data_IF_262924261427
#
_entry.id   IF_262924261427
#
_cell.length_a   1.000
_cell.length_b   1.000
_cell.length_c   1.000
_cell.angle_alpha   90.00
_cell.angle_beta   90.00
_cell.angle_gamma   90.00
#
_symmetry.space_group_name_H-M   'P 1'
#
loop_
_entity.id
_entity.type
_entity.pdbx_description
1 polymer ?
#
# COMPACT_ATOMS: atom_id res chain seq x y z
N UNK A 1 -2.12 -9.96 11.25
CA UNK A 1 -2.71 -10.34 11.95
C UNK A 1 -2.07 -9.26 12.85
N UNK A 2 -3.45 -8.75 13.67
CA UNK A 2 -3.24 -7.53 14.95
C UNK A 2 -3.40 -7.76 15.96
N UNK A 3 -2.61 -7.72 17.15
CA UNK A 3 -2.77 -7.61 18.59
C UNK A 3 -3.47 -6.82 18.91
N UNK A 4 -4.16 -6.41 19.83
CA UNK A 4 -5.03 -5.10 20.86
C UNK A 4 -4.67 -5.78 22.02
N UNK A 5 -4.67 -5.27 23.10
CA UNK A 5 -4.32 -4.66 24.97
C UNK A 5 -6.34 -4.45 25.03
N UNK A 6 -7.01 -5.60 25.11
CA UNK A 6 -8.25 -5.05 25.90
C UNK A 6 -8.53 -3.83 26.75
N UNK A 7 -7.54 -3.93 27.98
CA UNK A 7 -7.74 -2.66 28.64
C UNK A 7 -6.97 -1.54 28.59
N UNK A 8 -6.40 -1.11 27.81
CA UNK A 8 -6.05 -0.20 26.74
C UNK A 8 -6.15 0.37 26.02
N UNK A 9 -6.17 -0.46 24.99
CA UNK A 9 -6.69 -0.07 23.30
C UNK A 9 -7.63 -1.51 23.10
N UNK A 10 -8.61 -0.91 22.88
CA UNK A 10 -9.51 -1.89 22.49
C UNK A 10 -10.41 -1.29 21.02
N UNK A 11 -10.11 -1.95 20.25
CA UNK A 11 -11.11 -1.31 19.07
C UNK A 11 -12.75 -1.08 18.86
N UNK A 12 -13.46 -0.35 18.85
CA UNK A 12 -15.01 -0.13 19.04
C UNK A 12 -15.55 -0.69 17.96
N UNK A 13 -15.07 -0.93 16.66
CA UNK A 13 -15.28 -1.61 15.08
C UNK A 13 -14.26 -2.54 14.90
N UNK A 14 -14.76 -3.49 14.03
CA UNK A 14 -13.30 -4.28 13.23
C UNK A 14 -13.93 -4.97 12.00
N UNK A 15 -13.28 -4.36 11.01
CA UNK A 15 -13.74 -5.01 9.65
C UNK A 15 -12.66 -5.73 8.71
N UNK A 16 -13.53 -6.88 7.99
CA UNK A 16 -12.07 -7.50 7.08
C UNK A 16 -12.47 -7.06 5.73
N UNK A 17 -11.01 -7.10 4.90
CA UNK A 17 -11.50 -6.51 3.32
C UNK A 17 -11.66 -5.04 3.65
N UNK A 18 -10.98 -4.21 2.31
CA UNK A 18 -11.38 -2.84 2.39
C UNK A 18 -12.36 -2.19 1.83
N UNK A 19 -12.97 -2.76 0.48
CA UNK A 19 -14.29 -2.63 0.00
C UNK A 19 -15.44 -2.30 0.76
N UNK A 20 -15.05 -3.48 1.78
CA UNK A 20 -16.32 -3.38 2.60
C UNK A 20 -17.50 -4.56 1.81
N UNK A 21 -17.24 -5.37 1.04
CA UNK A 21 -18.41 -6.75 0.76
C UNK A 21 -18.30 -7.75 1.60
N UNK A 22 -18.00 -8.14 2.37
CA UNK A 22 -17.61 -8.70 3.54
C UNK A 22 -18.43 -8.74 4.08
N UNK A 23 -19.28 -9.58 4.76
CA UNK A 23 -20.21 -9.40 6.07
C UNK A 23 -19.38 -9.95 7.15
N UNK A 24 -20.25 -9.03 8.62
CA UNK A 24 -19.45 -9.66 9.75
C UNK A 24 -20.12 -11.30 10.21
N UNK A 25 -19.00 -11.89 11.36
CA UNK A 25 -19.46 -13.23 11.75
C UNK A 25 -21.34 -13.31 11.97
N UNK A 26 -22.05 -13.92 11.44
CA UNK A 26 -23.22 -14.58 11.55
C UNK A 26 -24.33 -13.40 10.75
N UNK A 27 -23.73 -12.44 9.97
CA UNK A 27 -24.69 -11.61 9.49
C UNK A 27 -24.42 -12.03 7.82
N UNK A 28 -25.31 -11.84 7.18
CA UNK A 28 -25.41 -11.37 5.62
C UNK A 28 -25.27 -10.72 4.82
N UNK A 29 -25.55 -9.28 5.72
CA UNK A 29 -25.48 -8.07 5.40
C UNK A 29 -24.09 -7.69 5.06
N UNK A 30 -23.41 -7.26 4.33
CA UNK A 30 -22.17 -6.60 3.86
C UNK A 30 -21.67 -5.41 5.01
N UNK A 31 -20.65 -5.05 5.29
CA UNK A 31 -19.94 -3.85 6.18
C UNK A 31 -20.91 -2.74 5.74
N UNK A 32 -20.42 -2.60 4.21
CA UNK A 32 -20.67 -1.45 3.88
C UNK A 32 -22.30 -1.25 3.52
N UNK A 33 -22.91 -2.25 3.83
CA UNK A 33 -24.89 -2.10 3.75
C UNK A 33 -25.41 -1.61 5.11
N UNK A 34 -24.82 -1.87 6.34
CA UNK A 34 -24.87 -2.07 7.69
C UNK A 34 -25.25 -0.63 7.84
N UNK A 35 -25.74 -0.16 9.24
CA UNK A 35 -26.47 1.29 9.44
C UNK A 35 -24.98 1.99 9.52
N UNK A 36 -25.29 3.32 9.33
CA UNK A 36 -23.54 3.49 9.58
C UNK A 36 -23.31 4.03 10.85
N UNK A 37 -23.59 3.81 12.08
CA UNK A 37 -23.51 3.46 13.18
C UNK A 37 -22.41 2.68 13.78
N UNK A 38 -22.63 1.52 12.86
CA UNK A 38 -22.58 0.00 12.87
C UNK A 38 -21.02 0.00 11.97
N UNK A 39 -21.04 0.76 11.21
CA UNK A 39 -19.70 0.71 10.31
C UNK A 39 -18.64 1.40 10.17
N UNK A 40 -17.70 1.24 9.69
CA UNK A 40 -16.16 2.00 10.06
C UNK A 40 -16.49 3.21 8.77
N UNK A 41 -16.98 2.98 7.70
CA UNK A 41 -17.33 3.80 6.76
C UNK A 41 -15.98 4.02 6.08
N UNK A 42 -16.12 4.78 4.63
CA UNK A 42 -15.02 5.23 3.75
C UNK A 42 -14.85 4.49 2.71
N UNK A 43 -15.96 3.70 2.09
CA UNK A 43 -16.07 2.56 1.66
C UNK A 43 -15.97 2.97 -0.15
N UNK A 44 -14.54 2.79 -1.04
CA UNK A 44 -14.92 2.97 -2.35
C UNK A 44 -15.78 2.78 -3.20
N UNK A 45 -16.12 3.62 -3.93
CA UNK A 45 -17.46 3.73 -4.70
C UNK A 45 -17.07 2.92 -6.23
N UNK A 46 -17.93 2.55 -6.81
CA UNK A 46 -17.28 1.12 -7.92
C UNK A 46 -16.71 2.83 -9.14
N UNK A 47 -16.97 3.87 -9.39
CA UNK A 47 -15.98 5.05 -9.85
C UNK A 47 -14.82 5.08 -9.40
N UNK A 48 -14.57 5.23 -7.88
CA UNK A 48 -13.43 5.33 -7.23
C UNK A 48 -12.54 3.80 -7.68
N UNK A 49 -13.21 2.74 -7.97
CA UNK A 49 -12.67 1.40 -8.09
C UNK A 49 -12.36 1.30 -9.50
N UNK A 50 -12.72 2.16 -10.16
CA UNK A 50 -12.52 2.05 -12.11
C UNK A 50 -10.61 2.19 -12.06
N UNK A 51 -10.13 1.84 -13.14
CA UNK A 51 -8.64 2.41 -13.38
C UNK A 51 -8.61 3.94 -13.60
N UNK A 52 -7.44 4.16 -12.77
CA UNK A 52 -6.74 5.94 -13.65
C UNK A 52 -6.89 5.28 -15.14
N UNK A 53 -6.74 5.96 -15.78
CA UNK A 53 -6.52 6.08 -17.45
C UNK A 53 -5.21 6.00 -17.64
N UNK A 54 -4.62 4.91 -17.80
CA UNK A 54 -2.61 5.12 -18.39
C UNK A 54 -2.51 6.31 -18.89
N UNK A 55 -1.33 7.52 -18.27
CA UNK A 55 -1.15 8.64 -19.24
C UNK A 55 -0.51 7.77 -20.32
N UNK A 56 -0.42 8.68 -21.06
CA UNK A 56 -0.15 8.66 -22.97
C UNK A 56 1.38 9.00 -22.61
N UNK A 57 2.38 7.42 -22.72
CA UNK A 57 3.39 7.62 -23.03
C UNK A 57 3.60 8.64 -24.31
N UNK A 58 4.36 9.79 -24.12
CA UNK A 58 4.25 10.80 -25.50
C UNK A 58 5.32 10.10 -26.14
N UNK A 59 5.19 8.78 -26.87
CA UNK A 59 6.61 8.30 -27.76
C UNK A 59 5.64 7.83 -29.19
N UNK A 60 6.00 8.57 -30.05
CA UNK A 60 6.10 8.76 -31.84
C UNK A 60 6.51 7.18 -32.07
N UNK A 61 5.86 6.32 -31.55
CA UNK A 61 6.15 4.90 -32.12
C UNK A 61 4.79 4.12 -32.69
N UNK A 62 5.20 3.60 -33.69
CA UNK A 62 3.62 3.44 -34.58
C UNK A 62 3.74 1.75 -33.68
N UNK A 63 3.15 1.49 -32.77
CA UNK A 63 3.03 -0.07 -31.94
C UNK A 63 1.42 -0.02 -32.83
N UNK A 64 1.40 -1.36 -33.67
CA UNK A 64 0.07 -1.57 -33.90
C UNK A 64 -0.89 -2.01 -32.63
N UNK A 65 -2.25 -1.71 -32.57
CA UNK A 65 -3.43 -1.56 -31.68
C UNK A 65 -3.42 -3.49 -31.26
N UNK A 66 -2.91 -3.70 -30.22
CA UNK A 66 -3.02 -5.09 -29.55
C UNK A 66 -4.51 -4.38 -29.18
N UNK A 67 -5.05 -5.38 -29.77
CA UNK A 67 -6.66 -5.85 -28.93
C UNK A 67 -6.81 -6.43 -27.76
N UNK A 68 -5.32 -6.86 -26.90
CA UNK A 68 -5.10 -7.15 -25.62
C UNK A 68 -5.34 -6.09 -24.96
N UNK A 69 -5.93 -4.53 -24.85
CA UNK A 69 -6.09 -3.93 -23.96
C UNK A 69 -6.72 -4.13 -22.96
N UNK A 70 -6.24 -4.62 -21.85
CA UNK A 70 -6.62 -4.90 -20.59
C UNK A 70 -8.36 -4.28 -20.44
N UNK A 71 -8.88 -5.44 -20.84
CA UNK A 71 -10.87 -4.65 -20.28
C UNK A 71 -10.81 -3.47 -19.57
N UNK A 72 -11.38 -2.82 -19.97
CA UNK A 72 -11.51 -1.28 -18.82
C UNK A 72 -12.72 -1.40 -17.71
N UNK A 73 -12.64 -2.85 -17.68
CA UNK A 73 -14.29 -3.35 -16.60
C UNK A 73 -13.31 -3.31 -15.23
N UNK A 74 -13.87 -2.95 -14.09
CA UNK A 74 -13.73 -2.63 -12.75
C UNK A 74 -13.60 -4.37 -12.31
N UNK A 75 -12.75 -4.81 -11.26
CA UNK A 75 -13.06 -5.86 -10.68
C UNK A 75 -13.74 -5.89 -9.91
N UNK A 76 -14.26 -6.99 -9.83
CA UNK A 76 -15.47 -7.00 -9.16
C UNK A 76 -14.71 -7.44 -7.21
N UNK A 77 -15.73 -6.33 -6.79
CA UNK A 77 -15.20 -5.56 -5.42
C UNK A 77 -14.82 -6.63 -4.34
N UNK A 78 -15.96 -8.22 -4.66
CA UNK A 78 -15.50 -9.18 -4.12
C UNK A 78 -14.30 -10.17 -4.18
N UNK A 79 -13.50 -9.90 -5.20
CA UNK A 79 -12.48 -10.56 -5.51
C UNK A 79 -11.72 -9.80 -4.76
N UNK A 80 -11.75 -8.14 -4.32
CA UNK A 80 -10.31 -7.62 -3.65
C UNK A 80 -10.50 -7.98 -2.54
N UNK A 81 -11.56 -8.07 -1.70
CA UNK A 81 -11.19 -8.86 -0.47
C UNK A 81 -11.16 -10.45 -0.15
N UNK A 82 -11.50 -10.70 -1.30
CA UNK A 82 -11.48 -12.47 -0.75
C UNK A 82 -10.17 -13.27 -0.25
N UNK A 83 -9.05 -12.81 -0.80
CA UNK A 83 -7.60 -12.66 -0.71
C UNK A 83 -7.21 -12.55 1.21
N UNK A 84 -8.20 -11.94 1.83
CA UNK A 84 -8.03 -11.82 3.38
C UNK A 84 -6.50 -11.02 3.51
N UNK A 85 -6.50 -9.85 2.89
CA UNK A 85 -5.26 -9.20 2.83
C UNK A 85 -5.61 -8.05 3.55
N UNK A 86 -6.48 -7.53 4.10
CA UNK A 86 -6.68 -6.64 5.25
C UNK A 86 -7.77 -5.95 6.19
N UNK A 87 -7.29 -6.01 7.16
CA UNK A 87 -7.90 -5.84 8.51
C UNK A 87 -8.25 -4.26 9.14
N UNK A 88 -9.07 -4.08 9.06
CA UNK A 88 -9.67 -2.57 9.43
C UNK A 88 -10.12 -2.07 10.97
N UNK A 89 -9.53 -1.56 11.59
CA UNK A 89 -9.78 -1.32 13.26
C UNK A 89 -10.00 -0.13 13.52
N UNK A 90 -11.23 0.13 13.64
CA UNK A 90 -11.91 1.41 14.50
C UNK A 90 -11.51 1.83 15.84
N UNK A 91 -11.18 2.63 16.46
CA UNK A 91 -10.24 3.26 17.63
C UNK A 91 -10.85 4.63 17.81
N UNK A 92 -11.23 5.13 19.32
CA UNK A 92 -11.57 6.16 19.33
C UNK A 92 -11.35 7.19 19.14
N UNK A 93 -9.80 7.12 19.00
CA UNK A 93 -8.60 8.54 18.06
C UNK A 93 -8.72 8.25 16.61
N UNK A 94 -8.27 6.92 16.42
CA UNK A 94 -7.98 6.69 14.73
C UNK A 94 -8.60 5.50 14.43
N UNK A 95 -8.47 5.20 12.91
CA UNK A 95 -8.50 3.40 12.52
C UNK A 95 -7.06 3.23 11.53
N UNK A 96 -7.38 2.25 12.36
CA UNK A 96 -5.97 1.28 11.88
C UNK A 96 -6.39 0.46 10.51
N UNK A 97 -5.37 0.73 9.29
CA UNK A 97 -5.78 -0.54 8.49
C UNK A 97 -4.77 -1.39 8.20
N UNK A 98 -4.48 -2.57 8.74
CA UNK A 98 -3.44 -3.28 8.67
C UNK A 98 -3.73 -4.44 6.85
N UNK A 99 -2.53 -3.90 6.62
CA UNK A 99 -2.88 -4.89 5.58
C UNK A 99 -1.45 -5.41 5.02
N UNK A 100 -1.78 -6.96 3.78
CA UNK A 100 -0.68 -7.17 2.28
C UNK A 100 -0.75 -6.76 1.77
N UNK A 101 -0.51 -5.96 0.53
CA UNK A 101 -1.00 -6.09 -0.56
C UNK A 101 0.03 -7.00 -1.59
N UNK A 102 -0.66 -7.20 -2.46
CA UNK A 102 -0.13 -7.71 -3.59
C UNK A 102 0.83 -7.80 -4.16
N UNK A 103 1.80 -9.01 -4.27
CA UNK A 103 3.44 -8.64 -4.75
C UNK A 103 3.15 -8.67 -6.13
N UNK A 104 4.19 -8.34 -6.72
CA UNK A 104 4.91 -8.01 -8.09
C UNK A 104 5.10 -8.95 -8.64
N UNK A 105 4.61 -10.65 -9.24
CA UNK A 105 5.16 -11.82 -9.25
C UNK A 105 5.36 -11.87 -10.72
N UNK A 106 4.32 -11.48 -11.32
CA UNK A 106 4.13 -11.67 -12.63
C UNK A 106 3.65 -10.73 -13.48
N UNK A 107 3.24 -10.52 -14.76
CA UNK A 107 2.14 -9.92 -15.67
C UNK A 107 0.57 -10.25 -15.30
N UNK A 108 0.42 -11.20 -15.18
CA UNK A 108 -1.21 -11.80 -14.96
C UNK A 108 -1.91 -11.36 -13.96
N UNK A 109 -0.73 -10.51 -12.93
CA UNK A 109 -1.55 -10.08 -11.64
C UNK A 109 -1.49 -8.35 -11.67
N UNK A 110 -1.08 -7.71 -12.13
CA UNK A 110 -0.85 -6.64 -12.22
C UNK A 110 -1.78 -6.05 -11.82
N UNK A 111 -3.46 -6.36 -12.69
CA UNK A 111 -4.53 -6.01 -12.58
C UNK A 111 -4.81 -5.93 -11.45
N UNK A 112 -4.75 -7.02 -11.15
CA UNK A 112 -5.37 -7.24 -9.69
C UNK A 112 -4.46 -6.57 -8.57
N UNK A 113 -3.46 -6.63 -8.47
CA UNK A 113 -2.21 -5.44 -7.69
C UNK A 113 -2.62 -4.36 -7.74
N UNK A 114 -2.87 -3.44 -8.91
CA UNK A 114 -3.35 -2.43 -9.23
C UNK A 114 -4.49 -1.71 -8.76
N UNK A 115 -5.53 -2.86 -8.84
CA UNK A 115 -7.12 -2.24 -8.27
C UNK A 115 -7.03 -2.39 -6.92
N UNK A 116 -6.34 -3.40 -6.24
CA UNK A 116 -6.49 -3.18 -4.68
C UNK A 116 -5.46 -2.21 -4.27
N UNK A 117 -4.15 -1.73 -5.10
CA UNK A 117 -3.63 -0.50 -4.41
C UNK A 117 -4.93 0.71 -4.53
N UNK A 118 -5.51 1.01 -5.87
CA UNK A 118 -6.44 1.91 -6.18
C UNK A 118 -7.66 1.91 -4.46
N UNK A 119 -8.13 0.95 -4.65
CA UNK A 119 -8.96 0.18 -3.89
C UNK A 119 -8.47 1.04 -2.30
N UNK A 120 -7.29 0.74 -1.58
CA UNK A 120 -7.01 0.70 -0.82
C UNK A 120 -6.62 2.83 -0.81
N UNK A 121 -5.90 3.12 -1.48
CA UNK A 121 -5.93 4.79 -1.70
C UNK A 121 -7.22 5.31 -1.23
N UNK A 122 -8.78 5.24 -2.04
CA UNK A 122 -9.45 5.21 -2.10
C UNK A 122 -10.41 4.96 -0.75
N UNK A 123 -10.43 4.30 -0.03
CA UNK A 123 -10.51 3.78 1.26
C UNK A 123 -9.79 4.87 2.28
N UNK A 124 -8.54 5.14 2.37
CA UNK A 124 -7.90 5.88 3.18
C UNK A 124 -8.42 7.59 2.97
N UNK A 125 -8.01 7.84 1.74
CA UNK A 125 -8.99 9.06 1.46
C UNK A 125 -10.09 9.25 1.71
N UNK A 126 -11.17 8.67 1.64
CA UNK A 126 -12.79 8.41 2.04
C UNK A 126 -12.67 8.52 3.37
N UNK A 127 -12.21 7.63 4.45
CA UNK A 127 -11.80 8.04 5.98
C UNK A 127 -11.40 9.09 5.94
N UNK A 128 -10.19 9.94 5.28
CA UNK A 128 -9.63 11.14 5.84
C UNK A 128 -10.56 12.08 5.79
N UNK A 129 -11.45 12.08 4.55
CA UNK A 129 -12.24 13.36 3.90
C UNK A 129 -13.58 13.28 5.15
N UNK A 130 -13.93 11.52 5.93
CA UNK A 130 -14.58 11.72 6.51
C UNK A 130 -14.58 12.43 7.95
N UNK A 131 -13.08 13.30 8.24
CA UNK A 131 -12.71 14.04 9.34
C UNK A 131 -11.62 12.57 10.29
N UNK A 132 -11.77 11.88 10.03
CA UNK A 132 -10.88 10.45 10.83
C UNK A 132 -9.61 10.18 10.16
N UNK A 133 -8.94 10.04 11.78
CA UNK A 133 -7.47 9.76 11.50
C UNK A 133 -7.40 8.67 11.12
N UNK A 134 -6.20 8.43 10.55
CA UNK A 134 -5.75 6.95 9.36
C UNK A 134 -4.45 6.77 9.91
N UNK A 135 -4.09 5.27 10.38
CA UNK A 135 -3.29 4.58 10.56
C UNK A 135 -3.03 3.54 9.72
N UNK A 136 -1.88 3.59 9.00
CA UNK A 136 -1.65 2.48 7.66
C UNK A 136 -0.39 1.48 8.53
N UNK A 137 -0.16 -0.10 8.39
CA UNK A 137 0.92 -0.31 8.90
C UNK A 137 0.47 -1.69 7.64
N UNK A 138 1.73 -2.27 6.99
CA UNK A 138 2.02 -3.92 7.00
C UNK A 138 3.01 -3.14 5.70
N UNK A 139 2.95 -4.57 4.82
CA UNK A 139 3.52 -4.81 3.41
C UNK A 139 2.73 -3.97 2.28
N UNK A 140 3.43 -3.00 1.68
CA UNK A 140 3.01 -2.72 1.00
C UNK A 140 3.26 -3.13 -0.36
N UNK A 141 4.39 -4.05 -0.26
CA UNK A 141 4.79 -4.32 -1.88
C UNK A 141 5.40 -3.30 -2.70
N UNK A 142 5.94 -2.41 -2.30
CA UNK A 142 6.46 -0.94 -3.31
C UNK A 142 7.60 -0.46 -2.32
N UNK A 143 8.69 -0.46 -2.61
CA UNK A 143 9.90 0.13 -2.67
C UNK A 143 9.40 1.45 -3.66
N UNK A 144 9.09 2.70 -2.83
CA UNK A 144 8.34 3.67 -3.15
C UNK A 144 9.46 4.94 -4.03
N UNK A 145 10.59 5.26 -3.81
CA UNK A 145 12.12 5.49 -4.32
C UNK A 145 13.21 4.81 -4.23
N UNK A 146 14.15 5.57 -5.17
CA UNK A 146 14.95 4.71 -5.38
C UNK A 146 16.06 4.57 -4.55
N UNK A 147 15.92 5.47 -3.35
CA UNK A 147 16.83 5.08 -2.58
C UNK A 147 16.00 4.00 -1.40
N UNK A 148 14.67 3.72 -1.60
CA UNK A 148 14.29 2.26 -0.80
C UNK A 148 14.46 1.10 -1.29
N UNK A 149 15.19 1.27 -2.75
CA UNK A 149 15.61 -0.45 -3.32
C UNK A 149 16.98 -0.43 -3.54
N UNK A 150 18.02 -1.21 -2.90
CA UNK A 150 19.07 -1.77 -3.59
C UNK A 150 19.39 -1.85 -4.96
N UNK A 151 18.36 -2.66 -5.61
CA UNK A 151 18.28 -2.93 -6.94
C UNK A 151 18.17 -1.67 -8.31
N UNK A 152 17.03 -0.75 -7.52
CA UNK A 152 17.35 0.65 -8.32
C UNK A 152 18.16 1.00 -8.18
N UNK A 153 19.14 1.51 -6.59
CA UNK A 153 20.28 2.14 -6.34
C UNK A 153 21.57 1.64 -7.39
N UNK A 154 21.26 0.38 -7.52
CA UNK A 154 22.57 0.04 -8.49
C UNK A 154 22.14 0.26 -9.84
N UNK A 155 20.84 0.07 -10.48
CA UNK A 155 20.68 0.62 -11.87
C UNK A 155 20.87 1.66 -11.93
N UNK A 156 20.50 2.70 -11.38
CA UNK A 156 20.83 3.72 -11.99
C UNK A 156 22.35 4.18 -11.30
N UNK A 157 23.28 3.91 -10.95
CA UNK A 157 24.75 3.72 -10.77
C UNK A 157 25.41 3.58 -11.39
N UNK A 158 24.71 2.44 -12.83
CA UNK A 158 25.44 1.55 -13.99
C UNK A 158 24.70 2.48 -14.82
N UNK A 159 24.21 3.29 -15.15
CA UNK A 159 23.36 4.04 -15.97
C UNK A 159 22.19 3.35 -17.02
N UNK A 160 21.82 2.28 -15.87
CA UNK A 160 20.93 1.54 -16.79
C UNK A 160 19.22 1.75 -16.71
N UNK A 161 19.47 2.58 -15.57
CA UNK A 161 17.96 3.17 -15.29
C UNK A 161 17.93 4.93 -14.76
N UNK A 162 16.88 5.37 -14.45
CA UNK A 162 17.21 6.76 -14.04
C UNK A 162 15.89 6.69 -13.00
N UNK A 163 16.17 7.98 -11.49
CA UNK A 163 14.92 7.97 -10.62
C UNK A 163 13.44 8.52 -10.95
N UNK A 164 13.50 9.06 -12.38
CA UNK A 164 12.30 9.48 -13.34
C UNK A 164 11.81 8.20 -13.40
N UNK A 165 12.29 7.44 -14.62
CA UNK A 165 11.60 6.24 -14.83
C UNK A 165 11.52 5.04 -13.86
N UNK A 166 12.13 5.08 -12.49
CA UNK A 166 11.47 4.02 -11.46
C UNK A 166 10.47 4.47 -10.90
N UNK A 167 10.26 6.03 -10.55
CA UNK A 167 9.23 6.74 -9.61
C UNK A 167 7.78 6.25 -10.89
N UNK A 168 7.93 6.39 -12.03
CA UNK A 168 7.22 6.95 -13.01
C UNK A 168 6.08 5.30 -13.16
N UNK A 169 6.47 4.13 -12.93
CA UNK A 169 5.79 3.09 -13.18
C UNK A 169 4.74 3.10 -12.24
N UNK A 170 3.34 2.76 -12.87
CA UNK A 170 2.60 3.44 -12.33
C UNK A 170 1.72 2.78 -10.48
N UNK A 171 2.05 1.86 -10.15
CA UNK A 171 2.07 1.32 -8.42
C UNK A 171 2.97 2.43 -7.96
N UNK A 172 4.15 2.70 -8.85
CA UNK A 172 5.10 3.52 -7.70
C UNK A 172 4.33 4.86 -7.53
N UNK A 173 3.84 5.18 -8.64
CA UNK A 173 3.14 6.53 -9.13
C UNK A 173 1.92 6.51 -8.28
N UNK A 174 1.14 5.96 -7.98
CA UNK A 174 0.05 5.73 -7.41
C UNK A 174 0.46 5.78 -5.95
N UNK A 175 1.32 4.93 -5.05
CA UNK A 175 1.60 5.15 -4.17
C UNK A 175 2.07 6.23 -3.45
N UNK A 176 2.81 7.20 -4.50
CA UNK A 176 3.92 7.89 -3.58
C UNK A 176 2.48 9.29 -4.43
N UNK A 177 1.43 9.25 -4.88
CA UNK A 177 0.39 10.38 -4.34
C UNK A 177 -0.20 10.71 -3.47
N UNK A 178 -0.45 9.00 -2.86
CA UNK A 178 -0.84 9.26 -1.97
C UNK A 178 -0.23 10.24 -0.46
N UNK A 179 0.94 9.84 -0.32
CA UNK A 179 2.20 11.12 0.51
C UNK A 179 2.80 12.15 0.14
N UNK A 180 2.55 12.88 1.29
CA UNK A 180 3.51 14.26 1.33
C UNK A 180 4.74 14.30 0.91
N UNK A 181 5.39 13.00 1.29
CA UNK A 181 6.86 13.28 0.96
C UNK A 181 7.23 12.51 -0.44
N UNK A 182 6.54 11.84 -1.16
CA UNK A 182 6.05 11.28 -2.23
C UNK A 182 6.17 12.15 -3.73
N UNK A 183 7.53 11.64 -4.48
CA UNK A 183 7.47 12.57 -5.56
C UNK A 183 7.03 11.60 -6.90
N UNK A 184 6.14 12.98 -7.68
CA UNK A 184 5.14 12.49 -9.03
C UNK A 184 5.86 12.75 -9.88
N UNK A 185 5.66 12.86 -11.06
CA UNK A 185 6.27 13.39 -12.44
C UNK A 185 4.96 13.74 -12.76
N UNK A 186 4.89 15.15 -13.26
CA UNK A 186 3.53 15.62 -14.52
C UNK A 186 2.50 16.20 -13.26
N UNK A 187 0.96 15.98 -13.39
CA UNK A 187 0.06 16.64 -12.97
C UNK A 187 -0.64 15.28 -12.24
N UNK A 188 -0.96 15.55 -11.25
CA UNK A 188 -1.61 13.91 -10.57
C UNK A 188 -2.66 13.74 -11.16
N UNK A 189 -3.80 12.66 -10.95
CA UNK A 189 -4.59 12.38 -10.88
C UNK A 189 -5.62 12.72 -10.47
N UNK A 190 -7.14 13.00 -11.09
CA UNK A 190 -8.47 13.34 -10.72
C UNK A 190 -8.42 12.43 -9.10
N UNK A 191 -9.14 13.84 -8.05
CA UNK A 191 -9.11 12.97 -6.65
C UNK A 191 -8.14 12.56 -6.28
N UNK A 192 -6.46 12.97 -6.59
CA UNK A 192 -5.11 12.44 -6.04
C UNK A 192 -4.37 13.63 -5.82
N UNK A 193 -4.98 15.48 -6.32
CA UNK A 193 -4.08 16.42 -6.17
C UNK A 193 -3.63 16.91 -4.73
N UNK A 194 -3.62 15.94 -4.12
CA UNK A 194 -3.39 16.48 -2.45
C UNK A 194 -3.17 15.11 -2.13
N UNK A 195 -1.82 14.81 -1.34
CA UNK A 195 -1.01 13.85 -0.63
C UNK A 195 -2.41 14.07 0.84
N UNK A 196 -2.62 12.70 1.50
CA UNK A 196 -3.44 12.42 2.39
C UNK A 196 -2.62 12.02 3.96
N UNK A 197 -1.38 10.95 3.59
CA UNK A 197 -0.35 10.21 4.44
C UNK A 197 0.45 10.55 4.60
N UNK A 198 1.46 10.48 5.63
CA UNK A 198 2.86 10.98 6.09
C UNK A 198 3.90 9.63 6.06
N UNK A 199 4.86 9.43 5.27
CA UNK A 199 5.60 7.85 5.75
C UNK A 199 6.74 8.56 6.88
N UNK A 200 6.06 7.99 7.82
CA UNK A 200 6.71 8.37 9.74
C UNK A 200 7.84 7.97 9.65
N UNK A 201 8.32 6.75 8.88
CA UNK A 201 9.73 6.39 9.05
C UNK A 201 10.93 6.95 8.07
N UNK A 202 10.15 7.52 7.37
CA UNK A 202 11.41 8.29 6.25
C UNK A 202 11.67 9.64 6.71
N UNK A 203 10.33 10.29 7.20
CA UNK A 203 10.49 11.64 7.89
C UNK A 203 11.59 12.08 8.65
N UNK A 204 11.79 10.69 9.99
CA UNK A 204 13.03 10.50 10.74
C UNK A 204 14.29 10.69 9.98
N UNK A 205 14.35 10.00 9.13
CA UNK A 205 15.47 9.59 8.54
C UNK A 205 15.37 9.23 6.94
N UNK A 206 15.39 11.09 6.43
CA UNK A 206 15.17 11.27 4.77
C UNK A 206 15.54 11.16 4.21
N UNK A 207 17.18 11.41 4.33
CA UNK A 207 18.14 10.55 3.52
C UNK A 207 19.31 9.63 3.66
N UNK A 208 18.53 8.37 4.56
CA UNK A 208 19.13 7.44 5.10
C UNK A 208 18.76 6.34 3.77
N UNK A 209 19.44 5.78 2.98
CA UNK A 209 20.12 4.36 2.39
C UNK A 209 19.55 3.52 3.31
N UNK A 210 19.62 1.72 2.70
CA UNK A 210 19.79 0.92 3.20
C UNK A 210 18.70 0.43 4.52
N UNK A 211 17.30 1.48 3.97
CA UNK A 211 16.89 1.01 5.61
C UNK A 211 15.74 0.10 5.09
N UNK A 212 15.82 -0.97 4.81
CA UNK A 212 15.05 -2.21 3.80
C UNK A 212 14.80 -3.12 5.01
N UNK A 213 13.51 -3.76 4.48
CA UNK A 213 12.54 -4.92 5.25
C UNK A 213 12.50 -5.50 5.03
N UNK A 214 12.52 -6.15 3.86
CA UNK A 214 12.56 -7.19 3.07
C UNK A 214 14.10 -7.45 2.04
N UNK A 215 14.34 -8.64 2.08
CA UNK A 215 15.42 -9.35 1.05
C UNK A 215 15.29 -10.83 0.47
N UNK A 216 16.19 -10.85 -0.50
CA UNK A 216 15.73 -12.54 -1.20
C UNK A 216 16.86 -13.49 -0.52
N UNK A 217 16.06 -14.14 0.35
CA UNK A 217 16.20 -15.74 0.91
C UNK A 217 17.00 -16.46 0.16
N UNK A 218 16.40 -16.78 -0.91
CA UNK A 218 16.88 -17.67 -2.14
C UNK A 218 18.43 -17.41 -2.67
N UNK A 219 18.84 -16.29 -2.36
CA UNK A 219 19.98 -15.47 -2.54
C UNK A 219 20.91 -14.79 -1.40
N UNK A 220 20.26 -15.23 -0.38
CA UNK A 220 20.72 -15.10 1.09
C UNK A 220 21.43 -13.45 1.20
N UNK A 221 20.43 -12.38 0.54
CA UNK A 221 21.02 -10.96 -0.13
C UNK A 221 21.11 -10.36 1.62
N UNK A 222 20.57 -10.63 2.83
CA UNK A 222 20.40 -9.62 4.09
C UNK A 222 21.90 -9.46 4.64
N UNK A 223 22.98 -10.49 4.30
CA UNK A 223 24.46 -10.13 5.11
C UNK A 223 24.78 -8.67 4.83
N UNK A 224 24.52 -9.05 3.38
CA UNK A 224 24.76 -7.62 2.60
C UNK A 224 24.06 -6.49 2.36
N UNK A 225 23.16 -5.91 3.32
CA UNK A 225 21.65 -5.42 3.14
C UNK A 225 21.70 -5.16 1.62
N UNK A 226 21.56 -6.31 0.78
CA UNK A 226 20.64 -5.50 -0.65
C UNK A 226 19.46 -6.54 -0.66
N UNK A 227 18.65 -5.42 -0.18
CA UNK A 227 17.03 -5.22 -0.47
C UNK A 227 16.06 -4.37 -0.61
N UNK A 228 14.54 -4.30 -0.42
CA UNK A 228 14.45 -3.12 -0.23
C UNK A 228 13.17 -2.46 0.70
N UNK A 229 12.83 -2.17 0.79
CA UNK A 229 11.65 -1.00 1.81
C UNK A 229 10.65 -0.99 1.28
N UNK A 230 9.39 -2.35 2.25
CA UNK A 230 8.40 -2.22 1.18
C UNK A 230 7.13 -2.47 2.93
N UNK A 231 7.94 -2.51 3.64
CA UNK A 231 6.89 -1.95 4.89
C UNK A 231 7.21 -1.21 5.29
N UNK A 232 5.75 -0.47 5.83
CA UNK A 232 5.80 0.64 6.10
C UNK A 232 4.62 1.00 7.83
N UNK A 233 4.69 2.47 8.15
CA UNK A 233 3.89 2.76 8.79
C UNK A 233 3.28 4.06 8.72
N UNK A 234 2.18 4.48 8.08
CA UNK A 234 1.65 5.42 7.14
C UNK A 234 0.70 6.34 8.53
N UNK A 235 0.86 7.56 8.76
CA UNK A 235 -0.52 8.07 8.83
C UNK A 235 -1.32 9.40 8.47
N UNK A 236 -2.22 9.93 8.72
CA UNK A 236 -2.88 11.14 8.19
C UNK A 236 -2.03 12.34 8.43
N UNK A 237 -2.08 13.01 7.77
CA UNK A 237 -1.39 14.22 7.69
C UNK A 237 -1.48 15.21 9.29
N UNK A 238 -2.31 15.32 10.24
CA UNK A 238 -3.11 15.87 10.94
C UNK A 238 -2.59 14.65 12.61
N UNK A 239 -1.91 13.58 11.80
CA UNK A 239 -1.18 12.77 13.53
C UNK A 239 0.60 13.34 13.22
N UNK A 240 1.09 13.69 12.20
CA UNK A 240 2.87 13.86 12.48
C UNK A 240 3.26 14.23 13.47
N UNK A 241 2.97 14.96 14.22
CA UNK A 241 3.24 15.47 15.82
C UNK A 241 3.16 14.57 16.64
N UNK A 242 2.41 13.34 16.12
CA UNK A 242 1.87 12.20 17.44
C UNK A 242 3.06 11.56 17.61
N UNK A 243 3.87 11.38 16.53
CA UNK A 243 5.51 10.54 16.61
C UNK A 243 6.39 11.16 16.92
N UNK A 244 7.61 10.86 18.27
CA UNK A 244 8.54 11.45 18.84
C UNK A 244 9.89 10.73 17.90
N UNK A 245 9.79 9.28 17.66
CA UNK A 245 10.72 8.40 16.52
C UNK A 245 10.50 7.49 16.02
N UNK A 246 10.29 7.07 14.95
CA UNK A 246 10.63 5.81 13.99
C UNK A 246 11.79 5.16 13.43
N UNK A 247 12.38 3.99 13.59
CA UNK A 247 13.03 3.15 13.16
C UNK A 247 12.80 2.03 12.77
N UNK A 248 13.78 1.39 11.81
CA UNK A 248 14.31 -0.29 11.55
C UNK A 248 15.35 -0.48 12.30
N UNK A 249 14.79 -1.64 13.16
CA UNK A 249 15.57 -2.79 13.92
C UNK A 249 16.60 -3.60 12.81
N UNK A 250 17.35 -2.99 12.14
CA UNK A 250 18.48 -3.96 11.38
C UNK A 250 19.17 -4.56 11.97
N UNK A 251 19.73 -4.67 13.43
CA UNK A 251 20.46 -5.30 14.16
C UNK A 251 19.40 -6.37 14.70
N UNK A 252 18.28 -6.99 14.31
CA UNK A 252 17.43 -7.77 15.21
C UNK A 252 17.05 -8.92 13.94
N UNK A 253 18.57 -9.72 14.02
CA UNK A 253 18.54 -10.96 13.65
C UNK A 253 17.36 -12.06 14.26
N UNK A 254 16.00 -12.17 14.07
CA UNK A 254 15.43 -13.28 14.46
C UNK A 254 15.99 -14.90 13.44
N UNK A 255 16.44 -15.64 14.44
CA UNK A 255 16.80 -16.87 13.94
C UNK A 255 15.30 -17.46 13.95
N UNK A 256 14.56 -17.49 13.28
CA UNK A 256 13.43 -18.28 12.89
C UNK A 256 14.45 -19.72 12.71
N UNK A 257 14.33 -20.66 13.18
CA UNK A 257 14.20 -22.13 13.07
C UNK A 257 12.66 -22.05 12.45
N UNK A 258 12.73 -21.80 11.23
CA UNK A 258 11.35 -22.69 10.54
C UNK A 258 11.54 -24.35 10.25
N UNK A 259 11.24 -24.73 11.16
CA UNK A 259 10.78 -25.86 10.84
C UNK A 259 9.46 -25.96 9.90
N UNK A 260 9.50 -25.91 8.68
CA UNK A 260 7.99 -26.22 7.97
C UNK A 260 7.41 -24.58 8.13
N UNK A 261 7.99 -23.75 7.09
CA UNK A 261 6.62 -23.61 5.85
C UNK A 261 7.45 -23.07 4.91
N UNK A 262 7.75 -24.42 3.65
CA UNK A 262 8.14 -23.73 2.38
C UNK A 262 6.81 -23.51 1.83
N UNK A 263 7.07 -22.38 1.15
CA UNK A 263 6.03 -21.50 0.27
C UNK A 263 5.30 -19.92 0.89
N UNK A 264 6.52 -19.57 0.86
CA UNK A 264 5.98 -17.78 0.42
C UNK A 264 7.02 -16.83 0.01
N UNK A 265 7.22 -17.18 -1.57
CA UNK A 265 8.11 -16.30 -1.92
C UNK A 265 7.39 -16.53 -3.25
#
# INVERSE_FOLDING_TARGET
MIYTRNATCAPIRAEEGIVGVLCPPNSSTPFRDLPEDQQIGGYPTLEQLRRPAAVPEDDDSNVEEDEDRATDEPIDPAMLDSEGRSVVLEFPAFVLIGVYCPANRDESRDTFRLSFLNALDARIRNLVAMGKRVFVTGDINIAKQAVDSAHALEAIRKNTSTEDAYISVQSRRLFNQLLDDGKVLGPREEGREKPVMHDICRSFHPDRAGMYTCWDTRLNTRPGNFGARIDYVLCSLDMKDWFVDSNIQEGLMVRLRLALLSDCC
#
